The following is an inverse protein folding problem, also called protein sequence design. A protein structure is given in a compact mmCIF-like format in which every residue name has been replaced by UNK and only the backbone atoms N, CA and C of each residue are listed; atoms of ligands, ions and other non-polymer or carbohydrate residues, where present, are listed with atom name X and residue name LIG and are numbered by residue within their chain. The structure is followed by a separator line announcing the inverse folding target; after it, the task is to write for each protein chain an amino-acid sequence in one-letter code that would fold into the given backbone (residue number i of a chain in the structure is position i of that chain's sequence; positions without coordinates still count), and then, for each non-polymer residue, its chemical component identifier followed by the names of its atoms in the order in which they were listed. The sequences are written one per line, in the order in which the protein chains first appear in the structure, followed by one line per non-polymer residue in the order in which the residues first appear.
data_IF_751871345805
#
_entry.id   IF_751871345805
#
_cell.length_a   1.000
_cell.length_b   1.000
_cell.length_c   1.000
_cell.angle_alpha   90.00
_cell.angle_beta   90.00
_cell.angle_gamma   90.00
#
_symmetry.space_group_name_H-M   'P 1'
#
loop_
_entity.id
_entity.type
_entity.pdbx_description
1 polymer ?
#
# COMPACT_ATOMS: atom_id res chain seq x y z
N UNK A 1 -12.72 7.24 6.09
CA UNK A 1 -11.92 6.65 5.52
C UNK A 1 -10.79 6.82 5.15
N UNK A 2 -9.64 6.09 5.17
CA UNK A 2 -8.58 6.61 4.94
C UNK A 2 -7.92 6.80 3.27
N UNK A 3 -7.52 7.88 2.73
CA UNK A 3 -6.95 7.91 1.54
C UNK A 3 -6.41 6.89 1.36
N UNK A 4 -5.55 6.07 1.78
CA UNK A 4 -4.51 5.14 1.12
C UNK A 4 -5.01 3.84 1.54
N UNK A 5 -5.24 2.51 1.00
CA UNK A 5 -5.33 1.63 1.37
C UNK A 5 -4.06 0.15 0.75
N UNK A 6 -3.40 -0.15 1.86
CA UNK A 6 -2.19 -1.29 2.01
C UNK A 6 -2.69 -2.24 2.07
N UNK A 7 -2.42 -3.29 1.11
CA UNK A 7 -2.20 -4.68 1.05
C UNK A 7 -1.02 -5.09 1.23
N UNK A 8 -1.17 -6.14 2.63
CA UNK A 8 0.13 -6.90 3.28
C UNK A 8 0.05 -7.94 2.97
N UNK A 9 1.14 -8.49 4.21
CA UNK A 9 1.28 -9.22 4.93
C UNK A 9 2.74 -8.95 5.63
N UNK A 10 2.89 -10.02 6.91
CA UNK A 10 3.42 -9.24 8.03
C UNK A 10 5.23 -10.55 7.43
N UNK A 11 5.17 -11.43 6.80
CA UNK A 11 5.77 -12.03 6.19
C UNK A 11 6.65 -11.70 5.47
N UNK A 12 6.24 -10.38 4.71
CA UNK A 12 7.11 -9.65 3.01
C UNK A 12 7.92 -8.61 3.83
N UNK A 13 8.91 -8.96 3.51
CA UNK A 13 10.09 -7.60 4.02
C UNK A 13 9.73 -6.56 3.51
N UNK A 14 9.17 -6.75 1.93
CA UNK A 14 8.83 -5.00 1.32
C UNK A 14 7.70 -4.63 1.69
N UNK A 15 6.45 -5.53 2.44
CA UNK A 15 5.18 -5.32 3.02
C UNK A 15 5.65 -4.27 4.20
N UNK A 16 6.55 -4.93 5.01
CA UNK A 16 7.14 -4.49 6.43
C UNK A 16 7.71 -2.97 6.56
N UNK A 17 8.31 -2.95 4.97
CA UNK A 17 9.20 -1.19 4.91
C UNK A 17 8.27 -0.58 4.01
N UNK A 18 7.21 -0.34 3.25
CA UNK A 18 6.43 0.54 2.72
C UNK A 18 5.44 0.76 4.46
N UNK A 19 5.16 -0.21 4.87
CA UNK A 19 4.42 0.25 6.12
C UNK A 19 4.79 1.01 7.29
N UNK A 20 6.18 0.96 7.44
CA UNK A 20 7.09 1.20 8.53
C UNK A 20 7.17 2.65 7.74
N UNK A 21 7.48 2.90 6.45
CA UNK A 21 7.56 4.30 5.90
C UNK A 21 6.45 5.13 6.17
N UNK A 22 5.08 4.66 6.00
CA UNK A 22 3.42 5.20 6.50
C UNK A 22 3.60 5.91 7.22
N UNK A 23 3.73 4.75 8.33
CA UNK A 23 3.57 5.27 9.75
C UNK A 23 4.73 6.06 10.54
N UNK A 24 6.20 5.93 9.90
CA UNK A 24 6.97 7.48 10.00
C UNK A 24 6.43 8.64 9.33
N UNK A 25 5.99 8.70 8.18
CA UNK A 25 5.39 9.84 7.40
C UNK A 25 4.29 10.48 8.02
N UNK A 26 3.31 9.57 9.07
CA UNK A 26 2.38 10.01 9.76
C UNK A 26 1.25 9.80 8.58
N UNK A 27 1.11 9.14 7.69
CA UNK A 27 -0.12 8.91 6.80
C UNK A 27 -1.00 7.72 7.19
N UNK A 28 -2.23 8.62 7.06
CA UNK A 28 -3.29 7.21 7.65
C UNK A 28 -3.68 6.32 6.83
N UNK A 29 -3.43 5.24 6.49
CA UNK A 29 -4.28 4.11 6.29
C UNK A 29 -4.76 2.99 6.24
N UNK A 30 -5.28 2.21 5.11
CA UNK A 30 -6.29 1.05 6.05
C UNK A 30 -5.71 0.35 5.73
N UNK A 31 -5.31 -0.76 6.37
CA UNK A 31 -4.48 -2.17 6.51
C UNK A 31 -5.00 -3.68 6.04
N UNK A 32 -4.82 -3.68 5.05
CA UNK A 32 -5.85 -5.33 4.80
C UNK A 32 -4.57 -6.56 4.20
N UNK A 33 -4.39 -7.08 5.41
CA UNK A 33 -3.69 -8.40 6.09
C UNK A 33 -4.23 -9.57 4.36
N UNK A 34 -3.55 -9.60 3.11
CA UNK A 34 -3.72 -10.47 2.49
C UNK A 34 -4.08 -11.89 2.98
N UNK A 35 -3.26 -12.27 4.29
CA UNK A 35 -3.19 -13.52 4.80
C UNK A 35 -4.42 -13.81 5.32
N UNK A 36 -5.02 -13.06 5.94
CA UNK A 36 -6.22 -12.95 7.41
C UNK A 36 -7.54 -13.35 6.18
N UNK A 37 -7.75 -12.71 4.81
CA UNK A 37 -8.66 -13.47 4.47
C UNK A 37 -7.97 -13.35 2.37
N UNK A 38 -8.66 -14.66 2.30
CA UNK A 38 -8.38 -14.93 0.48
C UNK A 38 -9.23 -13.74 -0.08
N UNK A 39 -10.54 -12.83 0.16
CA UNK A 39 -10.59 -11.56 -0.25
C UNK A 39 -9.42 -10.66 -0.92
N UNK A 40 -9.11 -10.27 0.29
CA UNK A 40 -8.05 -9.32 0.08
C UNK A 40 -7.11 -9.67 -0.88
N UNK A 41 -6.60 -10.71 -0.71
CA UNK A 41 -5.37 -11.50 -1.72
C UNK A 41 -6.50 -11.55 -3.15
N UNK A 42 -7.38 -11.33 -3.27
CA UNK A 42 -8.27 -10.94 -4.90
C UNK A 42 -8.48 -9.56 -5.05
N UNK A 43 -8.82 -9.05 -4.20
CA UNK A 43 -8.69 -7.48 -4.05
C UNK A 43 -8.21 -6.67 -4.71
N UNK A 44 -6.34 -7.19 -4.41
CA UNK A 44 -4.88 -6.81 -4.17
C UNK A 44 -4.76 -7.44 -5.88
N UNK A 45 -4.94 -8.43 -6.34
CA UNK A 45 -5.14 -9.26 -7.66
C UNK A 45 -5.41 -8.71 -8.37
N UNK A 46 -7.17 -8.43 -8.73
CA UNK A 46 -7.53 -7.56 -9.04
C UNK A 46 -7.01 -6.25 -9.89
N UNK A 47 -7.02 -5.45 -8.60
CA UNK A 47 -6.31 -3.80 -8.67
C UNK A 47 -5.30 -4.08 -9.44
N UNK A 48 -3.92 -4.57 -9.09
CA UNK A 48 -2.97 -4.76 -9.42
C UNK A 48 -2.70 -5.98 -11.00
N UNK A 49 -3.41 -6.61 -10.95
CA UNK A 49 -3.09 -7.76 -12.03
C UNK A 49 -1.97 -9.00 -11.62
N UNK A 50 -1.43 -8.52 -10.22
CA UNK A 50 -0.51 -9.93 -10.03
C UNK A 50 -0.66 -9.68 -8.83
N UNK A 51 -0.06 -10.65 -8.29
CA UNK A 51 0.07 -11.47 -6.96
C UNK A 51 1.24 -11.03 -6.17
N UNK A 52 2.14 -10.11 -6.64
CA UNK A 52 2.94 -9.02 -5.68
C UNK A 52 2.64 -8.12 -4.73
N UNK A 53 3.20 -8.44 -3.57
CA UNK A 53 2.96 -7.43 -2.55
C UNK A 53 4.04 -6.81 -2.12
N UNK A 54 3.88 -5.51 -1.60
CA UNK A 54 2.79 -5.09 -0.98
C UNK A 54 2.03 -3.99 -2.08
N UNK A 55 0.74 -3.79 -2.44
CA UNK A 55 -0.29 -2.96 -2.97
C UNK A 55 -0.76 -1.34 -2.53
N UNK A 56 -0.72 -0.94 -2.78
CA UNK A 56 -0.91 0.54 -2.16
C UNK A 56 -1.48 1.39 -3.21
N UNK A 57 -3.30 1.80 -2.73
CA UNK A 57 -3.73 1.95 -3.68
C UNK A 57 -4.20 3.04 -2.90
N UNK A 58 -4.54 4.34 -4.25
CA UNK A 58 -4.86 5.76 -3.92
C UNK A 58 -6.61 5.73 -4.38
N UNK A 59 -6.99 7.04 -3.47
CA UNK A 59 -8.61 7.24 -3.43
C UNK A 59 -9.15 7.43 -5.27
N UNK A 60 -7.93 7.71 -5.81
CA UNK A 60 -8.34 7.67 -7.24
C UNK A 60 -8.30 6.52 -8.18
N UNK A 61 -8.24 5.75 -7.12
CA UNK A 61 -7.61 4.50 -8.24
C UNK A 61 -6.68 3.79 -8.81
N UNK A 62 -5.86 4.85 -8.51
CA UNK A 62 -4.05 4.49 -8.69
C UNK A 62 -3.61 3.88 -7.57
N UNK A 63 -2.94 2.82 -8.07
CA UNK A 63 -1.84 2.47 -7.64
C UNK A 63 -0.27 1.69 -8.16
N UNK A 64 0.15 1.59 -6.55
CA UNK A 64 1.91 0.91 -6.78
C UNK A 64 1.69 -0.23 -5.94
N UNK A 65 2.48 -1.21 -7.04
CA UNK A 65 2.96 -2.50 -6.65
C UNK A 65 4.42 -2.62 -6.08
N UNK A 66 4.99 -2.87 -5.07
CA UNK A 66 6.36 -3.16 -4.44
C UNK A 66 7.02 -1.88 -4.61
N UNK A 67 6.53 -0.60 -4.39
CA UNK A 67 7.37 0.81 -4.43
C UNK A 67 8.51 1.00 -3.91
N UNK A 68 9.59 1.16 -4.07
CA UNK A 68 10.60 2.01 -3.69
C UNK A 68 10.22 2.71 -2.25
N UNK A 69 11.00 3.36 -1.18
CA UNK A 69 10.77 4.09 -0.54
C UNK A 69 10.31 5.63 -1.07
N UNK A 70 11.51 6.16 -1.81
CA UNK A 70 11.36 6.84 -2.97
C UNK A 70 10.03 6.96 -3.85
N UNK A 71 9.79 6.09 -4.40
CA UNK A 71 8.51 6.14 -5.26
C UNK A 71 7.07 6.39 -4.78
N UNK A 72 7.70 5.61 -3.27
CA UNK A 72 6.24 5.77 -2.28
C UNK A 72 6.26 7.32 -1.66
N UNK A 73 7.17 7.73 -1.28
CA UNK A 73 7.38 9.21 -0.76
C UNK A 73 7.07 10.38 -1.86
N UNK A 74 7.45 10.12 -3.16
CA UNK A 74 7.25 10.99 -4.50
C UNK A 74 5.68 11.26 -4.34
N UNK A 75 5.19 9.67 -4.93
CA UNK A 75 4.04 9.89 -4.42
C UNK A 75 3.06 10.81 -3.49
N UNK A 76 3.37 10.53 -2.54
CA UNK A 76 2.45 10.75 -1.30
C UNK A 76 2.40 12.63 -1.33
N UNK A 77 3.76 12.60 -1.96
CA UNK A 77 3.78 14.02 -2.23
C UNK A 77 2.68 14.84 -3.15
N UNK A 78 3.26 14.13 -4.39
CA UNK A 78 2.61 14.69 -5.36
C UNK A 78 1.23 14.68 -5.26
N UNK A 79 0.46 14.02 -4.15
CA UNK A 79 -1.00 14.18 -3.97
C UNK A 79 -1.43 14.77 -3.20
N UNK A 80 -0.62 15.94 -2.62
CA UNK A 80 -0.44 16.19 -1.33
C UNK A 80 -1.03 15.26 0.69
N UNK A 81 -0.75 14.46 0.23
CA UNK A 81 -0.81 13.57 1.34
C UNK A 81 0.06 13.85 2.30
N UNK A 82 1.68 14.08 2.10
CA UNK A 82 2.33 14.34 2.80
C UNK A 82 3.01 15.91 2.05
N UNK A 83 3.76 16.48 3.32
CA UNK A 83 4.34 17.65 2.23
C UNK A 83 5.64 17.94 2.25
#
# INVERSE_FOLDING_TARGET
MADVTFYGAQWCGDCRRSESLLNTLGVAFDKKDVESSPEFTEEAKAISGRTNIPVIVFADGKHLVEPSDAELSAELKVRGIIS
#
